data_IF_489601291781
#
_entry.id   IF_489601291781
#
_cell.length_a   1.000
_cell.length_b   1.000
_cell.length_c   1.000
_cell.angle_alpha   90.00
_cell.angle_beta   90.00
_cell.angle_gamma   90.00
#
_symmetry.space_group_name_H-M   'P 1'
#
loop_
_entity.id
_entity.type
_entity.pdbx_description
1 polymer ?
#
# COMPACT_ATOMS: atom_id res chain seq x y z
N UNK A 1 38.09 38.53 -4.90
CA UNK A 1 37.56 37.14 -5.47
C UNK A 1 37.55 36.86 -4.61
N UNK A 2 38.79 36.50 -3.34
CA UNK A 2 38.03 35.66 -2.19
C UNK A 2 36.84 35.82 -1.13
N UNK A 3 36.20 36.99 -0.84
CA UNK A 3 35.35 37.45 -0.13
C UNK A 3 33.94 36.72 -0.94
N UNK A 4 33.79 36.86 -2.00
CA UNK A 4 32.25 35.84 -2.74
C UNK A 4 32.62 34.64 -2.58
N UNK A 5 33.81 33.86 -2.52
CA UNK A 5 34.21 32.16 -2.46
C UNK A 5 33.90 32.14 -0.75
N UNK A 6 34.23 32.96 0.24
CA UNK A 6 33.67 32.48 1.39
C UNK A 6 32.64 32.61 1.57
N UNK A 7 32.02 33.65 1.37
CA UNK A 7 30.10 33.70 1.55
C UNK A 7 29.38 32.27 0.57
N UNK A 8 29.76 31.80 -0.27
CA UNK A 8 29.84 30.83 -1.11
C UNK A 8 29.89 29.76 -0.48
N UNK A 9 30.82 29.62 0.12
CA UNK A 9 31.37 28.07 1.13
C UNK A 9 30.47 28.49 2.26
N UNK A 10 30.61 28.98 3.05
CA UNK A 10 29.44 29.47 4.16
C UNK A 10 28.03 29.24 3.92
N UNK A 11 27.66 30.00 2.82
CA UNK A 11 26.09 29.35 2.80
C UNK A 11 25.90 27.79 2.22
N UNK A 12 26.60 27.24 1.73
CA UNK A 12 26.60 25.47 1.22
C UNK A 12 26.67 25.20 2.31
N UNK A 13 28.00 25.47 3.23
CA UNK A 13 28.08 24.69 5.12
C UNK A 13 26.70 24.88 5.59
N UNK A 14 25.90 26.35 5.86
CA UNK A 14 24.91 26.29 6.33
C UNK A 14 23.86 25.71 6.14
N UNK A 15 23.54 25.24 4.61
CA UNK A 15 22.94 24.43 4.14
C UNK A 15 22.83 22.75 4.54
N UNK A 16 24.18 22.72 4.28
CA UNK A 16 23.91 20.96 4.46
C UNK A 16 24.21 20.76 6.56
N UNK A 17 24.63 21.38 6.80
CA UNK A 17 23.95 21.57 8.22
C UNK A 17 22.66 21.54 8.33
N UNK A 18 21.54 22.44 7.99
CA UNK A 18 20.37 22.28 8.09
C UNK A 18 19.79 20.93 7.40
N UNK A 19 19.97 20.46 6.08
CA UNK A 19 19.83 19.38 5.56
C UNK A 19 20.29 17.99 6.56
N UNK A 20 21.31 17.95 7.31
CA UNK A 20 21.61 16.84 8.15
C UNK A 20 20.86 17.26 9.41
N UNK A 21 19.72 18.06 9.71
CA UNK A 21 18.71 18.55 10.75
C UNK A 21 19.25 18.89 11.99
N UNK A 22 20.66 19.47 11.76
CA UNK A 22 21.46 20.59 12.58
C UNK A 22 20.70 21.89 12.75
N UNK A 23 20.83 22.17 13.85
CA UNK A 23 20.06 23.46 14.40
C UNK A 23 21.62 25.02 13.67
N UNK A 24 20.97 25.93 13.42
CA UNK A 24 22.21 27.13 12.98
C UNK A 24 21.80 28.17 14.19
N UNK A 25 22.79 28.40 14.97
CA UNK A 25 22.62 29.08 16.07
C UNK A 25 23.75 30.74 15.32
N UNK A 26 23.14 31.77 15.09
CA UNK A 26 23.30 32.94 14.32
C UNK A 26 24.96 33.20 14.78
N UNK A 27 24.77 33.21 16.44
CA UNK A 27 26.27 33.48 17.26
C UNK A 27 27.14 32.66 17.31
N UNK A 28 27.09 31.38 17.24
CA UNK A 28 28.30 30.59 16.62
C UNK A 28 28.59 30.38 15.18
N UNK A 29 27.82 30.50 13.84
CA UNK A 29 28.35 30.54 12.95
C UNK A 29 28.89 31.65 12.59
N UNK A 30 28.66 33.19 13.28
CA UNK A 30 29.46 34.12 13.10
C UNK A 30 30.70 33.86 13.79
N UNK A 31 30.94 33.46 14.65
CA UNK A 31 32.05 33.23 15.71
C UNK A 31 32.92 31.70 14.82
N UNK A 32 32.29 30.88 14.00
CA UNK A 32 32.51 29.78 13.01
C UNK A 32 33.15 30.43 11.81
N UNK A 33 33.04 31.16 11.50
CA UNK A 33 33.35 31.91 10.25
C UNK A 33 33.84 33.54 9.78
N UNK A 34 33.89 33.89 11.73
CA UNK A 34 35.35 34.99 11.69
C UNK A 34 34.44 35.91 11.03
N UNK A 35 33.04 36.56 10.78
CA UNK A 35 32.36 37.67 9.94
C UNK A 35 30.83 37.53 11.23
N UNK A 36 30.29 38.98 10.88
CA UNK A 36 29.47 39.84 11.08
C UNK A 36 27.76 39.15 11.04
N UNK A 37 26.93 38.96 12.66
CA UNK A 37 25.97 38.62 12.92
C UNK A 37 24.91 39.31 11.45
N UNK A 38 25.01 40.29 11.25
CA UNK A 38 24.28 41.28 10.03
C UNK A 38 24.80 39.95 8.69
N UNK A 39 25.65 39.26 8.34
CA UNK A 39 26.27 38.36 7.58
C UNK A 39 25.56 37.14 7.23
N UNK A 40 25.78 36.45 8.32
CA UNK A 40 24.90 35.55 9.02
C UNK A 40 23.17 35.73 9.00
N UNK A 41 22.99 36.99 8.92
CA UNK A 41 21.66 37.31 8.87
C UNK A 41 21.13 37.15 7.07
N UNK A 42 21.78 37.83 6.15
CA UNK A 42 21.91 37.44 4.96
C UNK A 42 21.93 35.84 4.29
N UNK A 43 22.73 35.81 4.78
CA UNK A 43 22.39 34.18 4.41
C UNK A 43 21.91 33.51 4.71
N UNK A 44 21.09 33.77 5.72
CA UNK A 44 19.95 32.97 6.12
C UNK A 44 18.46 33.41 5.25
N UNK A 45 18.60 34.99 5.05
CA UNK A 45 17.40 35.46 4.10
C UNK A 45 17.54 34.74 2.36
N UNK A 46 19.30 34.85 1.91
CA UNK A 46 19.43 33.71 0.60
C UNK A 46 19.19 32.75 0.94
N UNK A 47 19.07 31.63 1.75
CA UNK A 47 18.60 30.47 1.82
C UNK A 47 17.28 30.49 1.78
N UNK A 48 16.69 30.85 2.82
CA UNK A 48 14.74 31.41 2.61
C UNK A 48 14.27 31.59 1.09
N UNK A 49 15.24 32.11 0.33
CA UNK A 49 14.72 32.80 -1.04
C UNK A 49 15.05 31.33 -1.75
N UNK A 50 16.21 30.73 -1.95
CA UNK A 50 16.81 29.76 -2.67
C UNK A 50 15.85 29.10 -2.19
N UNK A 51 15.11 28.19 -0.83
CA UNK A 51 14.57 27.13 -0.73
C UNK A 51 13.07 27.68 -1.24
N UNK A 52 12.33 28.97 -1.17
CA UNK A 52 11.26 29.20 -1.98
C UNK A 52 11.37 28.82 -3.52
N UNK A 53 12.54 29.57 -4.43
CA UNK A 53 12.55 28.96 -5.45
C UNK A 53 12.40 27.88 -5.61
N UNK A 54 13.19 26.58 -5.31
CA UNK A 54 13.21 25.48 -5.25
C UNK A 54 11.55 24.85 -4.45
N UNK A 55 11.06 25.29 -3.65
CA UNK A 55 9.58 24.76 -3.34
C UNK A 55 8.80 25.10 -4.63
N UNK A 56 8.79 26.63 -5.46
CA UNK A 56 8.17 26.40 -6.68
C UNK A 56 8.49 25.60 -7.73
N UNK A 57 9.50 25.11 -7.87
CA UNK A 57 9.74 24.14 -9.04
C UNK A 57 9.77 22.52 -8.39
N UNK A 58 9.51 22.42 -7.00
CA UNK A 58 9.46 20.57 -6.93
C UNK A 58 8.64 20.59 -6.51
N UNK A 59 7.60 21.53 -6.07
CA UNK A 59 6.12 21.41 -5.17
C UNK A 59 6.71 20.61 -3.87
N UNK A 60 7.98 20.80 -3.48
CA UNK A 60 7.91 20.84 -2.17
C UNK A 60 8.05 21.72 -1.34
N UNK A 61 7.88 21.66 -0.05
CA UNK A 61 7.90 23.11 0.40
C UNK A 61 8.36 22.73 2.14
N UNK A 62 9.82 23.12 1.86
CA UNK A 62 10.75 23.26 3.04
C UNK A 62 10.64 24.83 3.59
N UNK A 63 10.79 24.90 4.93
CA UNK A 63 10.89 26.59 4.96
C UNK A 63 12.09 26.74 6.56
N UNK A 64 12.76 27.50 6.53
CA UNK A 64 13.71 28.20 7.36
C UNK A 64 13.12 28.82 8.86
N UNK A 65 12.58 28.20 9.38
CA UNK A 65 12.12 28.79 10.60
C UNK A 65 12.84 28.74 11.66
N UNK A 66 12.90 29.88 12.32
CA UNK A 66 13.15 30.42 13.68
C UNK A 66 12.51 29.72 14.83
N UNK A 67 12.94 29.12 15.65
CA UNK A 67 12.72 28.63 16.71
C UNK A 67 12.80 29.51 18.14
N UNK A 68 12.13 29.92 18.75
CA UNK A 68 12.03 30.95 19.72
C UNK A 68 12.52 30.44 20.83
N UNK A 69 12.00 29.03 21.28
CA UNK A 69 12.31 28.21 22.54
C UNK A 69 14.13 28.32 22.44
N UNK A 70 14.50 27.92 21.27
CA UNK A 70 15.66 27.23 21.21
C UNK A 70 16.78 28.56 20.50
N UNK A 71 16.31 29.76 20.29
CA UNK A 71 17.39 30.68 19.85
C UNK A 71 17.91 30.31 18.77
N UNK A 72 17.12 29.02 17.44
CA UNK A 72 18.26 28.95 16.38
C UNK A 72 17.29 29.03 15.19
N UNK A 73 17.93 28.81 14.17
CA UNK A 73 16.85 28.50 12.81
C UNK A 73 17.29 26.53 12.80
N UNK A 74 16.22 26.12 12.04
CA UNK A 74 15.80 25.00 11.69
C UNK A 74 15.27 24.87 10.44
N UNK A 75 15.90 23.80 9.73
CA UNK A 75 14.72 23.17 8.32
C UNK A 75 13.91 22.55 8.66
N UNK A 76 12.40 23.38 8.49
CA UNK A 76 11.16 22.36 9.22
C UNK A 76 10.51 21.35 7.68
N UNK A 77 10.95 20.24 7.67
CA UNK A 77 10.75 19.73 6.55
C UNK A 77 9.74 19.80 5.83
N UNK A 78 9.62 19.45 4.48
CA UNK A 78 8.31 19.57 3.86
C UNK A 78 7.00 19.39 4.43
N UNK A 79 5.90 20.12 4.94
CA UNK A 79 5.08 19.64 6.04
C UNK A 79 3.75 18.67 4.85
N UNK A 80 3.56 18.56 3.47
CA UNK A 80 2.98 18.29 2.80
C UNK A 80 2.82 17.21 2.22
N UNK A 81 3.70 16.32 1.49
CA UNK A 81 4.05 15.30 0.65
C UNK A 81 4.77 14.67 1.18
N UNK A 82 5.75 14.83 2.05
CA UNK A 82 6.18 13.65 2.64
C UNK A 82 5.71 12.34 3.62
N UNK A 83 6.23 11.18 3.88
CA UNK A 83 6.44 10.24 5.00
C UNK A 83 6.69 10.80 6.03
N UNK A 84 6.76 10.78 7.71
CA UNK A 84 7.25 10.96 8.16
C UNK A 84 8.03 9.59 8.89
N UNK A 85 8.92 9.95 9.52
CA UNK A 85 9.96 8.43 10.12
C UNK A 85 8.93 7.75 10.83
N UNK A 86 7.86 8.00 11.31
CA UNK A 86 7.42 7.09 12.27
C UNK A 86 5.86 6.25 10.72
N UNK A 87 5.87 7.00 9.86
CA UNK A 87 4.82 6.41 8.73
C UNK A 87 5.67 5.58 7.31
N UNK A 88 7.14 6.41 7.18
CA UNK A 88 7.97 5.03 6.32
C UNK A 88 8.50 3.92 7.32
N UNK A 89 8.42 4.05 8.44
CA UNK A 89 8.71 2.97 9.23
C UNK A 89 8.37 1.56 9.16
N UNK A 90 6.66 2.20 9.72
CA UNK A 90 5.07 1.15 9.77
C UNK A 90 5.38 0.81 8.54
N UNK A 91 5.41 1.72 7.15
CA UNK A 91 4.91 1.06 5.38
C UNK A 91 5.99 0.03 5.67
N UNK A 92 7.34 0.52 6.00
CA UNK A 92 8.43 -0.62 5.32
C UNK A 92 8.29 -2.22 6.16
N UNK A 93 7.39 -2.33 7.63
CA UNK A 93 7.30 -3.23 8.65
C UNK A 93 5.81 -3.66 7.44
N UNK A 94 5.30 -3.20 6.59
CA UNK A 94 3.84 -3.55 6.56
C UNK A 94 3.78 -4.58 5.09
N UNK A 95 5.59 -3.91 4.14
CA UNK A 95 5.71 -4.41 3.07
C UNK A 95 6.78 -5.52 2.75
N UNK A 96 7.34 -5.89 4.62
CA UNK A 96 8.25 -6.62 4.37
C UNK A 96 7.54 -7.75 5.00
N UNK A 97 6.47 -7.77 5.66
CA UNK A 97 5.70 -8.93 6.43
C UNK A 97 4.84 -9.00 5.51
N UNK A 98 4.07 -8.36 4.58
CA UNK A 98 3.37 -8.72 3.05
C UNK A 98 3.67 -9.62 2.36
N UNK A 99 5.70 -9.74 2.22
CA UNK A 99 5.85 -11.14 1.54
C UNK A 99 5.60 -11.07 -0.21
N UNK A 100 5.12 -9.65 -0.87
CA UNK A 100 4.14 -9.61 -2.29
C UNK A 100 5.41 -9.50 -2.87
N UNK A 101 6.69 -8.74 -3.17
CA UNK A 101 7.55 -8.77 -4.00
C UNK A 101 8.58 -9.47 -4.21
N UNK A 102 9.08 -9.61 -5.06
CA UNK A 102 10.40 -10.38 -5.44
C UNK A 102 11.20 -9.20 -4.69
N UNK A 103 12.68 -10.28 -4.57
CA UNK A 103 13.64 -8.87 -3.77
C UNK A 103 14.18 -7.99 -4.59
N UNK A 104 14.22 -8.49 -5.92
CA UNK A 104 14.49 -7.46 -6.99
C UNK A 104 13.53 -6.19 -7.13
N UNK A 105 12.15 -6.16 -6.43
CA UNK A 105 11.19 -5.63 -6.76
C UNK A 105 10.97 -4.62 -5.02
N UNK A 106 11.63 -5.10 -4.12
CA UNK A 106 11.01 -4.85 -2.70
C UNK A 106 12.79 -3.97 -2.59
N UNK A 107 13.54 -4.31 -2.59
CA UNK A 107 14.63 -3.66 -2.27
C UNK A 107 15.03 -2.35 -2.82
N UNK A 108 14.75 -2.05 -3.56
CA UNK A 108 14.62 -0.79 -4.54
C UNK A 108 13.52 0.24 -4.03
N UNK A 109 12.54 0.17 -3.93
CA UNK A 109 10.64 0.64 -2.54
C UNK A 109 11.32 0.89 -1.57
N UNK A 110 12.29 -0.24 -0.85
CA UNK A 110 12.41 0.00 0.83
C UNK A 110 13.48 1.51 0.69
N UNK A 111 14.79 0.83 -0.42
CA UNK A 111 16.04 2.06 -0.32
C UNK A 111 15.23 3.38 -0.57
N UNK A 112 14.47 3.61 -1.41
CA UNK A 112 13.57 5.21 -1.67
C UNK A 112 12.39 5.30 -0.33
N UNK A 113 11.91 4.38 0.11
CA UNK A 113 11.09 4.80 0.84
C UNK A 113 12.18 5.79 2.79
N UNK A 114 13.41 4.76 2.45
CA UNK A 114 14.21 5.65 3.64
C UNK A 114 15.19 6.17 3.47
N UNK A 115 14.85 6.70 2.13
CA UNK A 115 15.22 8.23 1.12
C UNK A 115 14.19 9.31 1.43
N UNK A 116 13.11 9.18 2.13
CA UNK A 116 12.08 10.13 1.97
C UNK A 116 12.49 10.46 4.22
N UNK A 117 13.45 9.74 4.64
CA UNK A 117 13.39 9.75 6.02
C UNK A 117 14.47 10.88 6.21
N UNK A 118 13.83 12.01 7.16
CA UNK A 118 15.06 13.32 7.64
C UNK A 118 14.99 13.21 8.82
N UNK A 119 16.20 14.06 9.80
CA UNK A 119 17.43 13.92 8.85
C UNK A 119 18.07 12.53 8.82
N UNK A 120 19.42 12.83 7.73
CA UNK A 120 20.21 11.58 7.86
C UNK A 120 20.44 10.89 8.74
N UNK A 121 20.62 10.75 9.82
CA UNK A 121 20.30 9.89 11.04
C UNK A 121 19.34 8.78 11.07
N UNK A 122 18.21 9.35 11.10
CA UNK A 122 17.13 8.75 10.93
C UNK A 122 17.03 7.80 9.77
N UNK A 123 17.30 7.35 8.70
CA UNK A 123 17.76 7.13 7.32
C UNK A 123 18.80 5.67 7.99
N UNK A 124 19.75 6.21 8.80
CA UNK A 124 20.20 5.09 9.54
C UNK A 124 19.75 4.26 10.21
N UNK A 125 19.00 4.88 10.96
CA UNK A 125 18.10 4.13 12.47
C UNK A 125 17.30 3.63 11.79
N UNK A 126 16.42 3.71 10.49
CA UNK A 126 15.36 3.16 9.98
C UNK A 126 15.96 1.65 9.21
N UNK A 127 16.93 2.24 8.38
CA UNK A 127 17.76 0.78 7.98
C UNK A 127 18.54 -0.14 8.67
N UNK A 128 18.76 0.45 9.91
CA UNK A 128 19.15 -0.36 11.03
C UNK A 128 18.13 -1.62 11.82
N UNK A 129 16.91 -0.74 11.86
CA UNK A 129 15.38 -1.29 12.74
C UNK A 129 14.77 -2.53 11.47
N UNK A 130 15.38 -2.12 10.45
CA UNK A 130 14.31 -3.66 9.76
C UNK A 130 15.82 -4.19 8.90
N UNK A 131 17.26 -3.93 9.26
CA UNK A 131 18.18 -4.67 8.73
C UNK A 131 17.86 -6.18 8.79
N UNK A 132 17.51 -6.87 10.18
CA UNK A 132 17.00 -7.82 10.30
C UNK A 132 16.57 -8.90 9.27
N UNK A 133 15.44 -8.06 8.66
CA UNK A 133 14.23 -8.46 8.41
C UNK A 133 14.16 -8.70 6.80
N UNK A 134 14.86 -7.20 6.27
CA UNK A 134 15.19 -6.89 5.04
C UNK A 134 16.40 -8.34 4.55
N UNK A 135 17.27 -8.68 5.47
CA UNK A 135 18.34 -9.46 4.86
C UNK A 135 17.49 -10.88 4.86
N UNK A 136 16.62 -11.24 6.17
CA UNK A 136 16.27 -12.83 6.20
C UNK A 136 14.73 -13.00 5.20
N UNK A 137 14.20 -11.86 3.98
CA UNK A 137 13.43 -11.74 3.50
C UNK A 137 12.91 -13.26 2.74
N UNK A 138 11.84 -13.76 2.79
CA UNK A 138 11.77 -14.81 1.98
C UNK A 138 10.81 -14.19 0.63
N UNK A 139 11.44 -14.21 -0.46
CA UNK A 139 10.46 -13.63 -1.33
C UNK A 139 9.26 -14.97 -2.48
N UNK A 140 8.21 -14.25 -2.64
CA UNK A 140 7.44 -15.40 -3.13
C UNK A 140 8.29 -16.44 -4.28
N UNK A 141 7.36 -17.41 -4.62
CA UNK A 141 8.01 -18.70 -4.60
C UNK A 141 7.94 -18.37 -6.60
N UNK A 142 7.12 -17.43 -7.22
CA UNK A 142 7.10 -17.17 -8.64
C UNK A 142 8.09 -16.71 -9.28
N UNK A 143 9.01 -15.62 -7.94
CA UNK A 143 9.93 -14.59 -8.76
C UNK A 143 9.59 -13.62 -9.69
N UNK A 144 8.77 -13.74 -10.48
CA UNK A 144 8.11 -12.91 -11.71
C UNK A 144 8.15 -11.26 -10.80
N UNK A 145 8.60 -10.35 -12.03
CA UNK A 145 8.30 -9.13 -11.93
C UNK A 145 7.24 -8.73 -12.63
N UNK A 146 6.36 -8.00 -11.19
CA UNK A 146 4.96 -7.75 -11.71
C UNK A 146 4.16 -6.38 -11.58
N UNK A 147 5.13 -5.79 -11.01
CA UNK A 147 4.83 -4.11 -10.74
C UNK A 147 4.56 -3.70 -12.47
N UNK A 148 5.45 -3.42 -13.00
CA UNK A 148 5.18 -2.88 -14.71
C UNK A 148 3.47 -3.44 -15.07
N UNK A 149 3.40 -4.46 -15.53
CA UNK A 149 2.28 -5.70 -15.89
C UNK A 149 1.08 -5.14 -14.84
N UNK A 150 1.12 -4.91 -13.82
CA UNK A 150 0.05 -4.57 -12.50
C UNK A 150 -0.47 -3.07 -12.68
N UNK A 151 0.68 -2.04 -13.42
CA UNK A 151 0.54 -0.56 -13.46
C UNK A 151 -0.63 -0.87 -14.74
N UNK A 152 0.28 -1.20 -15.87
CA UNK A 152 -0.39 -1.80 -16.87
C UNK A 152 -1.81 -1.88 -17.03
N UNK A 153 -2.18 -2.46 -16.60
CA UNK A 153 -3.48 -3.70 -15.76
C UNK A 153 -4.49 -2.18 -15.82
N UNK A 154 -3.61 -1.76 -14.72
CA UNK A 154 -4.56 -0.65 -13.64
C UNK A 154 -4.99 0.36 -14.60
N UNK A 155 -4.11 0.78 -15.79
CA UNK A 155 -4.83 1.72 -16.71
C UNK A 155 -6.07 1.43 -17.50
N UNK A 156 -5.68 -0.43 -18.21
CA UNK A 156 -6.95 -0.73 -18.41
C UNK A 156 -8.59 -0.57 -17.72
N UNK A 157 -7.99 -0.83 -16.35
CA UNK A 157 -9.33 -0.79 -15.20
C UNK A 157 -9.88 0.85 -15.35
N UNK A 158 -9.01 1.49 -15.47
CA UNK A 158 -9.26 2.86 -15.55
C UNK A 158 -10.10 3.75 -16.38
N UNK A 159 -9.86 3.12 -17.69
CA UNK A 159 -10.35 3.23 -18.90
C UNK A 159 -11.14 2.68 -19.19
N UNK A 160 -11.65 1.73 -18.61
CA UNK A 160 -12.74 0.66 -18.77
C UNK A 160 -12.24 -0.54 -20.23
N UNK A 161 -11.38 -1.23 -20.69
CA UNK A 161 -10.81 -1.58 -21.89
C UNK A 161 -10.69 -2.75 -21.38
N UNK A 162 -11.42 -2.97 -22.45
CA UNK A 162 -11.16 -5.14 -22.31
C UNK A 162 -9.79 -5.48 -22.60
N UNK A 163 -9.58 -6.74 -21.87
CA UNK A 163 -7.87 -7.51 -22.14
C UNK A 163 -8.57 -8.55 -22.12
N UNK A 164 -7.06 -9.20 -23.29
CA UNK A 164 -7.11 -10.37 -23.00
C UNK A 164 -6.02 -10.97 -22.38
N UNK A 165 -6.03 -11.70 -22.07
CA UNK A 165 -4.81 -12.39 -20.68
C UNK A 165 -4.69 -14.17 -21.27
N UNK A 166 -3.37 -14.06 -21.25
CA UNK A 166 -2.76 -15.66 -21.00
C UNK A 166 -2.60 -15.93 -19.57
N UNK A 167 -3.56 -17.12 -19.24
CA UNK A 167 -3.25 -17.51 -17.93
C UNK A 167 -2.86 -18.65 -17.42
N UNK A 168 -2.06 -18.76 -16.55
CA UNK A 168 -1.76 -20.09 -16.00
C UNK A 168 -2.51 -20.15 -14.32
N UNK A 169 -3.39 -21.34 -14.82
CA UNK A 169 -4.05 -22.05 -14.00
C UNK A 169 -3.18 -22.87 -12.60
N UNK A 170 -4.05 -23.22 -11.81
CA UNK A 170 -3.81 -23.90 -10.84
C UNK A 170 -3.29 -25.30 -11.15
N UNK A 171 -3.46 -25.33 -12.01
CA UNK A 171 -3.09 -27.25 -12.53
C UNK A 171 -2.66 -26.81 -13.62
N UNK A 172 -1.88 -25.89 -13.85
CA UNK A 172 -0.39 -25.52 -14.84
C UNK A 172 -1.22 -25.30 -16.21
N UNK A 173 -2.15 -25.89 -16.79
CA UNK A 173 -2.99 -25.36 -17.97
C UNK A 173 -3.21 -23.88 -18.42
N UNK A 174 -2.68 -23.32 -19.35
CA UNK A 174 -2.71 -22.50 -20.39
C UNK A 174 -4.03 -22.01 -20.95
N UNK A 175 -4.58 -20.73 -20.34
CA UNK A 175 -5.93 -20.43 -20.93
C UNK A 175 -5.92 -19.12 -21.28
N UNK A 176 -6.94 -18.87 -22.48
CA UNK A 176 -6.82 -17.15 -22.99
C UNK A 176 -8.05 -17.12 -22.32
N UNK A 177 -8.21 -15.72 -22.05
CA UNK A 177 -9.43 -15.46 -21.28
C UNK A 177 -9.75 -13.57 -21.61
N UNK A 178 -10.68 -12.99 -22.34
CA UNK A 178 -10.61 -11.90 -22.95
C UNK A 178 -11.89 -11.74 -21.40
N UNK A 179 -11.45 -10.34 -20.98
CA UNK A 179 -11.92 -9.72 -19.49
C UNK A 179 -11.95 -8.09 -19.53
N UNK A 180 -13.33 -7.88 -19.03
CA UNK A 180 -13.52 -6.80 -18.30
C UNK A 180 -13.09 -6.23 -17.44
N UNK A 181 -12.08 -5.91 -16.93
CA UNK A 181 -10.95 -5.71 -15.63
C UNK A 181 -11.58 -4.75 -14.69
N UNK A 182 -11.99 -4.83 -13.56
CA UNK A 182 -12.72 -3.71 -12.65
C UNK A 182 -11.58 -3.56 -11.62
N UNK A 183 -11.39 -4.10 -11.11
CA UNK A 183 -9.79 -3.95 -9.90
C UNK A 183 -8.95 -4.86 -9.65
N UNK A 184 -7.84 -4.19 -8.87
CA UNK A 184 -6.92 -4.88 -8.75
C UNK A 184 -6.64 -5.18 -7.03
N UNK A 185 -6.89 -6.05 -6.42
CA UNK A 185 -6.53 -6.37 -4.86
C UNK A 185 -5.20 -7.05 -4.53
N UNK A 186 -5.05 -6.78 -3.52
CA UNK A 186 -3.96 -7.52 -2.75
C UNK A 186 -5.04 -8.24 -1.60
N UNK A 187 -3.94 -9.21 -1.65
CA UNK A 187 -4.43 -10.20 -0.57
C UNK A 187 -3.41 -11.97 0.13
N UNK A 188 -3.00 -11.54 1.16
CA UNK A 188 -1.72 -12.44 1.91
C UNK A 188 -0.65 -12.24 1.24
N UNK A 189 -0.35 -13.11 0.05
CA UNK A 189 1.27 -12.74 -0.64
C UNK A 189 0.87 -12.38 -1.96
N UNK A 190 -0.21 -11.83 -2.49
CA UNK A 190 -0.47 -12.09 -3.78
C UNK A 190 -1.58 -11.00 -4.39
N UNK A 191 -1.46 -10.01 -5.92
CA UNK A 191 -1.79 -9.28 -6.04
C UNK A 191 -2.67 -10.03 -6.90
N UNK A 192 -4.39 -9.61 -7.45
CA UNK A 192 -5.30 -10.29 -7.51
C UNK A 192 -6.01 -9.30 -8.68
N UNK A 193 -6.52 -9.90 -10.05
CA UNK A 193 -6.71 -8.73 -11.23
C UNK A 193 -8.17 -9.48 -10.72
N UNK A 194 -9.57 -8.72 -10.42
CA UNK A 194 -11.05 -8.49 -10.78
C UNK A 194 -11.55 -8.43 -11.88
N UNK A 195 -11.82 -9.41 -12.42
CA UNK A 195 -12.67 -9.24 -14.56
C UNK A 195 -13.81 -9.88 -14.10
N UNK A 196 -14.22 -9.55 -15.52
CA UNK A 196 -15.55 -10.06 -15.98
C UNK A 196 -15.43 -10.81 -16.62
N UNK A 197 -15.70 -12.21 -17.20
CA UNK A 197 -15.33 -13.22 -18.86
C UNK A 197 -16.43 -12.29 -19.26
N UNK A 198 -15.97 -11.60 -20.61
CA UNK A 198 -16.90 -11.52 -21.50
C UNK A 198 -17.80 -12.11 -21.94
N UNK A 199 -19.14 -12.15 -22.25
CA UNK A 199 -20.10 -12.66 -22.37
C UNK A 199 -20.53 -13.83 -23.54
N UNK A 200 -19.77 -13.65 -24.42
CA UNK A 200 -19.37 -14.46 -25.69
C UNK A 200 -19.00 -15.77 -25.12
N UNK A 201 -17.81 -15.38 -24.43
CA UNK A 201 -16.52 -16.41 -23.80
C UNK A 201 -17.09 -17.58 -22.58
N UNK A 202 -17.94 -16.43 -21.76
CA UNK A 202 -18.50 -17.27 -20.97
C UNK A 202 -18.96 -18.60 -21.34
N UNK A 203 -20.58 -17.89 -22.08
CA UNK A 203 -21.32 -19.52 -22.81
C UNK A 203 -20.23 -20.69 -22.80
N UNK A 204 -19.09 -20.75 -23.57
CA UNK A 204 -17.95 -21.57 -23.49
C UNK A 204 -17.41 -22.51 -22.72
N UNK A 205 -17.96 -22.12 -21.17
CA UNK A 205 -17.38 -21.81 -20.13
C UNK A 205 -18.10 -22.86 -19.07
N UNK A 206 -17.68 -24.04 -18.90
CA UNK A 206 -18.39 -24.53 -17.43
C UNK A 206 -17.95 -23.80 -15.85
N UNK A 207 -18.78 -22.87 -15.26
CA UNK A 207 -18.68 -22.24 -13.81
C UNK A 207 -19.39 -23.47 -12.84
N UNK A 208 -18.93 -23.29 -11.90
CA UNK A 208 -19.29 -24.20 -10.28
C UNK A 208 -20.68 -22.98 -10.05
N UNK A 209 -20.67 -21.78 -10.45
CA UNK A 209 -21.84 -20.81 -10.25
C UNK A 209 -22.75 -20.34 -11.21
N UNK A 210 -23.17 -20.76 -12.07
CA UNK A 210 -24.30 -20.38 -13.29
C UNK A 210 -24.85 -18.97 -12.70
N UNK A 211 -24.34 -18.13 -13.52
CA UNK A 211 -24.62 -16.53 -14.02
C UNK A 211 -24.11 -15.93 -12.48
N UNK A 212 -22.99 -16.08 -12.19
CA UNK A 212 -22.36 -15.82 -10.64
C UNK A 212 -21.94 -14.09 -11.24
N UNK A 213 -22.85 -13.48 -10.00
CA UNK A 213 -22.65 -11.94 -10.44
C UNK A 213 -21.38 -10.87 -10.22
N UNK A 214 -20.31 -11.81 -9.62
CA UNK A 214 -18.99 -11.57 -9.19
C UNK A 214 -17.99 -11.66 -9.99
N UNK A 215 -17.12 -10.81 -10.19
CA UNK A 215 -16.18 -10.92 -10.72
C UNK A 215 -14.71 -12.28 -11.06
N UNK A 216 -14.64 -13.08 -11.52
CA UNK A 216 -13.26 -13.74 -11.75
C UNK A 216 -12.26 -13.36 -11.14
N UNK A 217 -11.84 -14.28 -10.33
CA UNK A 217 -10.29 -13.22 -9.28
C UNK A 217 -9.11 -14.27 -10.39
N UNK A 218 -7.90 -13.58 -11.05
CA UNK A 218 -6.89 -13.92 -11.15
C UNK A 218 -5.39 -13.32 -10.60
N UNK A 219 -4.49 -14.69 -10.51
CA UNK A 219 -3.38 -13.71 -9.69
C UNK A 219 -2.31 -13.38 -10.77
N UNK A 220 -2.11 -11.84 -10.25
CA UNK A 220 -1.09 -11.34 -11.68
C UNK A 220 0.09 -11.80 -11.43
N UNK A 221 0.73 -12.23 -10.71
CA UNK A 221 2.13 -13.17 -11.21
C UNK A 221 1.72 -14.52 -12.02
N UNK A 222 0.26 -14.96 -12.16
CA UNK A 222 0.37 -16.31 -13.47
C UNK A 222 -0.48 -15.61 -14.41
N UNK A 223 -0.09 -14.21 -15.16
CA UNK A 223 -0.45 -13.83 -15.96
C UNK A 223 0.64 -13.78 -16.81
N UNK A 224 1.19 -14.74 -17.85
CA UNK A 224 2.35 -14.97 -18.44
C UNK A 224 2.21 -13.86 -19.68
N UNK A 225 1.18 -12.76 -20.39
CA UNK A 225 1.21 -12.23 -20.98
C UNK A 225 0.02 -11.23 -21.49
N UNK A 226 -0.31 -10.41 -21.61
CA UNK A 226 -1.79 -9.69 -21.45
C UNK A 226 -1.58 -8.53 -22.83
N UNK A 227 -2.97 -8.32 -23.66
CA UNK A 227 -2.76 -7.19 -24.74
C UNK A 227 -4.06 -6.24 -24.28
N UNK A 228 -3.84 -5.10 -23.99
CA UNK A 228 -5.21 -4.01 -23.52
C UNK A 228 -5.87 -4.27 -25.57
N UNK A 229 -7.13 -4.27 -25.06
CA UNK A 229 -7.57 -4.30 -26.43
C UNK A 229 -8.21 -2.66 -26.63
N UNK A 230 -8.85 -1.97 -28.05
CA UNK A 230 -9.06 -0.68 -28.02
C UNK A 230 -10.63 -0.80 -28.08
N UNK A 231 -11.18 -2.42 -26.92
CA UNK A 231 -12.79 -2.16 -26.97
C UNK A 231 -12.93 -1.75 -25.68
N UNK A 232 -14.00 -0.60 -25.65
CA UNK A 232 -14.67 -0.31 -24.49
C UNK A 232 -15.76 -1.19 -23.65
N UNK A 233 -15.70 -0.88 -22.33
CA UNK A 233 -17.28 -1.72 -21.81
C UNK A 233 -17.63 -0.87 -20.96
N UNK A 234 -19.17 -0.79 -21.28
CA UNK A 234 -19.61 0.26 -20.24
C UNK A 234 -20.41 -0.62 -18.93
N UNK A 235 -19.91 0.18 -17.92
CA UNK A 235 -19.97 -0.23 -16.14
C UNK A 235 -21.44 0.63 -15.96
N UNK A 236 -22.46 0.17 -15.99
CA UNK A 236 -23.67 0.80 -15.43
C UNK A 236 -23.67 1.26 -13.92
N UNK A 237 -23.89 2.29 -13.37
CA UNK A 237 -23.79 2.85 -12.22
C UNK A 237 -24.50 1.62 -11.31
N UNK A 238 -25.40 1.19 -11.32
CA UNK A 238 -26.20 -0.03 -10.70
C UNK A 238 -25.16 -1.63 -10.64
N UNK A 239 -24.48 -1.58 -11.12
CA UNK A 239 -23.93 -2.75 -11.37
C UNK A 239 -21.97 -2.46 -11.64
N UNK A 240 -22.02 -1.28 -10.44
CA UNK A 240 -20.55 -1.10 -10.10
C UNK A 240 -19.58 -2.19 -9.65
N UNK A 241 -18.56 -2.51 -9.74
CA UNK A 241 -18.18 -2.94 -9.23
C UNK A 241 -17.34 -2.58 -7.86
N UNK A 242 -17.83 -2.54 -6.62
CA UNK A 242 -17.51 -1.55 -5.58
C UNK A 242 -16.20 -2.52 -4.54
N UNK A 243 -14.58 -2.55 -4.82
CA UNK A 243 -13.45 -3.46 -4.54
C UNK A 243 -13.82 -3.43 -2.87
N UNK A 244 -14.11 -2.42 -1.99
CA UNK A 244 -14.42 -1.96 -1.02
C UNK A 244 -15.15 -3.38 -0.16
N UNK A 245 -16.94 -2.80 -0.83
CA UNK A 245 -17.80 -4.09 -0.12
C UNK A 245 -17.42 -5.42 -0.56
N UNK A 246 -16.41 -5.81 -1.87
CA UNK A 246 -16.34 -7.22 -1.79
C UNK A 246 -15.26 -7.79 -1.36
N UNK A 247 -14.16 -6.63 -0.88
CA UNK A 247 -13.04 -6.86 0.03
C UNK A 247 -13.65 -6.96 1.19
N UNK A 248 -14.65 -6.75 2.19
CA UNK A 248 -14.85 -6.96 3.23
C UNK A 248 -15.69 -8.29 3.51
N UNK A 249 -16.40 -8.84 2.50
CA UNK A 249 -16.95 -10.12 2.57
C UNK A 249 -15.85 -11.74 2.16
N UNK A 250 -14.71 -11.17 0.95
CA UNK A 250 -14.17 -12.99 0.67
C UNK A 250 -12.89 -12.75 1.40
N UNK A 251 -12.72 -14.11 1.35
CA UNK A 251 -11.36 -14.18 1.91
C UNK A 251 -10.63 -15.67 1.60
N UNK A 252 -9.67 -15.13 1.52
CA UNK A 252 -8.00 -16.01 0.77
C UNK A 252 -8.63 -15.47 -0.69
N UNK A 253 -9.13 -14.71 -1.12
CA UNK A 253 -10.09 -14.54 -2.73
C UNK A 253 -10.12 -15.10 -3.32
N UNK A 254 -11.14 -16.19 -2.68
CA UNK A 254 -11.57 -17.52 -3.27
C UNK A 254 -13.36 -16.92 -2.92
N UNK A 255 -13.65 -16.68 -4.08
CA UNK A 255 -15.28 -16.77 -4.49
C UNK A 255 -15.89 -17.92 -3.38
N UNK A 256 -17.40 -17.88 -4.18
CA UNK A 256 -18.46 -18.67 -4.17
C UNK A 256 -19.96 -17.89 -3.72
N UNK A 257 -20.79 -18.83 -3.35
CA UNK A 257 -22.34 -18.48 -3.01
C UNK A 257 -21.76 -17.02 -1.93
N UNK A 258 -22.96 -15.69 -2.03
CA UNK A 258 -21.92 -14.64 -0.51
C UNK A 258 -23.80 -16.01 -0.08
N UNK A 259 -23.31 -15.57 1.28
CA UNK A 259 -24.14 -16.41 2.53
C UNK A 259 -23.85 -15.24 3.71
N UNK A 260 -24.71 -15.52 4.68
CA UNK A 260 -24.73 -15.10 5.84
C UNK A 260 -24.43 -16.51 6.96
N UNK A 261 -23.71 -16.25 7.76
CA UNK A 261 -22.79 -17.48 8.69
C UNK A 261 -23.18 -17.15 9.90
N UNK A 262 -23.71 -17.30 11.04
CA UNK A 262 -23.55 -17.45 12.76
C UNK A 262 -22.55 -18.61 12.77
N UNK A 263 -22.11 -18.29 13.42
CA UNK A 263 -21.16 -18.88 14.55
C UNK A 263 -21.29 -18.99 16.17
N UNK A 264 -20.44 -19.70 16.87
CA UNK A 264 -20.41 -19.26 18.45
C UNK A 264 -19.09 -19.25 18.24
N UNK A 265 -18.81 -18.66 19.39
CA UNK A 265 -17.02 -18.21 19.57
C UNK A 265 -16.91 -18.24 20.92
N UNK A 266 -16.11 -19.40 21.05
CA UNK A 266 -16.25 -19.68 21.98
C UNK A 266 -14.27 -19.37 22.59
N UNK A 267 -13.78 -18.46 22.37
CA UNK A 267 -12.40 -17.73 22.57
C UNK A 267 -12.53 -16.33 23.96
N UNK A 268 -11.43 -16.30 24.59
CA UNK A 268 -11.94 -15.09 25.57
C UNK A 268 -11.76 -13.43 25.47
N UNK A 269 -11.84 -13.03 23.80
CA UNK A 269 -12.03 -11.57 22.97
C UNK A 269 -11.99 -12.26 21.41
N UNK A 270 -13.24 -11.38 20.60
CA UNK A 270 -13.49 -11.52 19.61
C UNK A 270 -13.14 -10.55 18.54
N UNK A 271 -12.18 -9.82 19.40
CA UNK A 271 -12.12 -8.49 18.88
C UNK A 271 -10.99 -8.71 16.86
N UNK A 272 -10.31 -9.91 17.17
CA UNK A 272 -9.47 -10.46 16.08
C UNK A 272 -10.53 -10.50 15.11
N UNK A 273 -11.71 -11.43 15.56
CA UNK A 273 -12.92 -11.69 14.27
C UNK A 273 -13.61 -10.75 13.64
N UNK A 274 -13.69 -9.90 14.49
CA UNK A 274 -14.06 -8.27 13.80
C UNK A 274 -13.42 -7.87 13.16
N UNK A 275 -11.94 -7.96 13.44
CA UNK A 275 -11.44 -7.57 12.48
C UNK A 275 -11.01 -7.89 10.81
N UNK A 276 -10.86 -9.58 11.31
CA UNK A 276 -11.12 -10.41 9.89
C UNK A 276 -12.37 -10.51 8.95
N UNK A 277 -13.11 -10.13 9.76
CA UNK A 277 -14.87 -10.55 8.70
C UNK A 277 -14.97 -9.28 9.35
N UNK A 278 -14.95 -7.94 8.45
CA UNK A 278 -15.29 -6.58 8.70
C UNK A 278 -17.17 -6.45 8.58
N UNK A 279 -17.50 -7.56 7.98
CA UNK A 279 -19.10 -7.59 8.25
C UNK A 279 -19.72 -8.46 9.42
N UNK A 280 -19.24 -8.76 10.30
CA UNK A 280 -19.32 -9.50 11.37
C UNK A 280 -19.63 -8.34 12.36
N UNK A 281 -21.00 -9.07 12.87
CA UNK A 281 -21.60 -8.61 14.55
C UNK A 281 -22.17 -9.80 15.31
N UNK A 282 -21.67 -9.02 16.68
CA UNK A 282 -22.30 -9.46 17.76
C UNK A 282 -23.49 -9.59 18.07
N UNK A 283 -24.41 -10.75 17.87
CA UNK A 283 -26.04 -11.12 17.85
C UNK A 283 -25.81 -11.05 19.63
N UNK A 284 -25.30 -12.18 20.46
CA UNK A 284 -25.36 -12.47 21.61
C UNK A 284 -24.23 -12.68 22.06
N UNK A 285 -23.64 -12.38 23.32
CA UNK A 285 -22.71 -13.06 24.34
C UNK A 285 -23.60 -13.66 25.59
N UNK A 286 -23.14 -14.80 25.84
CA UNK A 286 -23.65 -15.71 26.43
C UNK A 286 -22.12 -16.64 27.12
N UNK A 287 -22.95 -17.59 28.40
CA UNK A 287 -21.86 -18.08 29.63
C UNK A 287 -21.21 -19.11 28.40
N UNK A 288 -21.80 -19.58 27.40
CA UNK A 288 -21.08 -20.73 26.49
C UNK A 288 -20.28 -20.26 25.34
N UNK A 289 -19.91 -19.14 25.40
CA UNK A 289 -19.19 -18.20 24.19
C UNK A 289 -20.40 -17.11 23.68
N UNK A 290 -19.90 -16.24 22.19
CA UNK A 290 -20.03 -15.29 21.50
C UNK A 290 -20.76 -15.75 20.18
N UNK A 291 -22.13 -15.39 20.25
CA UNK A 291 -22.93 -16.11 18.58
C UNK A 291 -22.32 -14.55 17.67
N UNK A 292 -21.63 -15.16 16.74
CA UNK A 292 -21.37 -14.16 15.87
C UNK A 292 -21.75 -14.12 14.63
N UNK A 293 -22.69 -13.07 13.55
CA UNK A 293 -23.12 -13.57 12.05
C UNK A 293 -22.34 -12.26 11.20
N UNK A 294 -21.85 -13.00 10.32
CA UNK A 294 -21.39 -12.32 8.96
C UNK A 294 -22.23 -12.60 7.55
N UNK A 295 -21.32 -11.59 6.75
CA UNK A 295 -21.66 -11.91 5.46
C UNK A 295 -20.85 -12.02 4.63
N UNK A 296 -20.17 -13.22 4.15
CA UNK A 296 -19.10 -13.99 3.42
C UNK A 296 -19.30 -14.55 1.79
N UNK A 297 -18.10 -15.14 1.37
CA UNK A 297 -18.04 -15.83 0.17
C UNK A 297 -17.86 -17.03 0.70
N UNK A 298 -18.35 -17.96 0.46
CA UNK A 298 -18.19 -19.98 0.76
C UNK A 298 -16.88 -20.39 0.87
N UNK A 299 -16.39 -20.52 0.20
CA UNK A 299 -14.73 -21.28 0.46
C UNK A 299 -13.50 -20.79 0.40
N UNK A 300 -13.40 -19.60 0.73
CA UNK A 300 -12.27 -18.77 1.51
C UNK A 300 -13.23 -19.01 3.09
N UNK A 301 -14.34 -18.54 3.36
CA UNK A 301 -14.65 -18.77 4.78
C UNK A 301 -14.70 -20.00 5.39
N UNK A 302 -14.58 -21.21 4.72
CA UNK A 302 -14.08 -22.39 4.88
C UNK A 302 -13.39 -23.00 5.32
N UNK A 303 -11.90 -22.16 4.43
CA UNK A 303 -10.48 -22.22 5.08
C UNK A 303 -10.48 -21.65 6.31
N UNK A 304 -10.77 -20.60 6.24
CA UNK A 304 -10.26 -19.64 7.58
C UNK A 304 -11.23 -20.43 9.10
N UNK A 305 -12.43 -20.60 8.79
CA UNK A 305 -12.96 -21.85 9.89
C UNK A 305 -12.33 -22.63 10.05
N UNK A 306 -12.13 -23.56 9.31
CA UNK A 306 -10.98 -24.91 9.52
C UNK A 306 -10.01 -24.46 10.35
N UNK A 307 -8.74 -23.46 10.12
CA UNK A 307 -8.16 -22.50 10.70
C UNK A 307 -8.32 -22.41 12.57
N UNK A 308 -9.73 -22.17 12.78
CA UNK A 308 -10.15 -21.65 14.39
C UNK A 308 -10.27 -22.75 15.13
N UNK A 309 -10.43 -24.01 14.23
CA UNK A 309 -10.19 -25.63 15.11
C UNK A 309 -11.61 -25.50 16.14
N UNK A 310 -11.58 -25.62 17.13
CA UNK A 310 -12.81 -25.94 18.43
C UNK A 310 -12.84 -24.42 18.89
N UNK A 311 -12.24 -23.43 18.72
CA UNK A 311 -12.59 -22.13 19.24
C UNK A 311 -14.14 -21.71 18.46
N UNK A 312 -14.39 -22.14 17.12
CA UNK A 312 -15.59 -21.76 16.19
C UNK A 312 -16.66 -22.86 16.19
N UNK A 313 -17.83 -22.97 16.28
CA UNK A 313 -18.87 -23.92 16.23
C UNK A 313 -20.20 -23.25 14.99
N UNK A 314 -19.96 -23.54 13.80
CA UNK A 314 -20.91 -22.46 12.81
C UNK A 314 -22.21 -23.20 13.64
N UNK A 315 -23.44 -22.36 13.25
CA UNK A 315 -24.51 -22.66 14.21
C UNK A 315 -25.99 -22.46 12.79
N UNK A 316 -25.11 -21.94 11.86
CA UNK A 316 -26.24 -22.27 10.24
C UNK A 316 -25.20 -21.23 9.15
N UNK A 317 -25.82 -21.60 8.19
CA UNK A 317 -26.02 -21.21 6.93
C UNK A 317 -26.44 -20.47 5.99
N UNK A 318 -26.67 -19.75 5.49
CA UNK A 318 -28.21 -19.32 4.88
C UNK A 318 -27.47 -18.42 3.45
N UNK A 319 -27.82 -18.76 2.54
CA UNK A 319 -27.37 -17.86 0.73
C UNK A 319 -28.13 -16.73 0.91
N UNK A 320 -27.39 -16.18 0.21
CA UNK A 320 -27.77 -14.32 0.22
C UNK A 320 -28.15 -14.69 -1.08
N UNK A 321 -29.18 -14.45 -1.95
CA UNK A 321 -29.90 -14.35 -3.15
C UNK A 321 -29.25 -12.95 -3.66
N UNK A 322 -28.53 -12.84 -4.86
CA UNK A 322 -27.90 -11.72 -5.26
C UNK A 322 -28.73 -11.43 -6.11
N UNK A 323 -29.44 -10.06 -6.27
CA UNK A 323 -30.26 -9.91 -7.47
C UNK A 323 -29.70 -8.63 -8.66
#
# INVERSE_FOLDING_TARGET
MTDLRIAKDRLLYMYSRLVDGKMLYKKEEAQRFGCSLRSIQRDIEDLRSFLHEQNEASGLVQDLVYNQKLGAYQLVPPSRNLLSNEEVFATLKILLESRAFTKKELYPIIDKLIDCCIPKTEQQRVSELIGNEKLLYVEPQHKDKFLKKMWEISGAVHEHLEIIINYRRTDGVLVQRRLQPVGIMFSEFYFYLAGFIVPKEKEELKFEIENDPFPTIYRIDRINSFTITETHFAVPYSKRFEEGEFRKRIQFMYGGHLQRLRFLFKGSSYEYILDRLPTAKVVEEGENGTLIEAEVFGKGIDIWLKSQGELIEVISRQEIPVN
#
